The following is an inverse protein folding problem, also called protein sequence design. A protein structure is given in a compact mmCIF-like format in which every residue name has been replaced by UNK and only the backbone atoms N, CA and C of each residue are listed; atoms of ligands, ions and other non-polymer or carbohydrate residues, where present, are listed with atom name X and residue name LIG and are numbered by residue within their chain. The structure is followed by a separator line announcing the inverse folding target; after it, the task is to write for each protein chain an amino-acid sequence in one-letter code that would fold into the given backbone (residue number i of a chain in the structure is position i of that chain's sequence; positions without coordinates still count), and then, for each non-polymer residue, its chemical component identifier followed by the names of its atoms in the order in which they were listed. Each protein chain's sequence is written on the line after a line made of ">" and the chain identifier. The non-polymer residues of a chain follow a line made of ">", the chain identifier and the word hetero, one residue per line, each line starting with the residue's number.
data_IF_418337218159
#
_entry.id   IF_418337218159
#
_cell.length_a   1.000
_cell.length_b   1.000
_cell.length_c   1.000
_cell.angle_alpha   90.00
_cell.angle_beta   90.00
_cell.angle_gamma   90.00
#
_symmetry.space_group_name_H-M   'P 1'
#
loop_
_entity.id
_entity.type
_entity.pdbx_description
1 polymer ?
#
# COMPACT_ATOMS: atom_id res chain seq x y z
N UNK A 1 -12.97 13.35 6.32
CA UNK A 1 -11.43 13.02 5.99
C UNK A 1 -11.63 12.05 4.90
N UNK A 2 -12.60 10.06 5.54
CA UNK A 2 -12.08 8.84 4.94
C UNK A 2 -13.48 9.15 3.48
N UNK A 3 -14.46 9.54 4.22
CA UNK A 3 -15.25 9.17 3.43
C UNK A 3 -15.36 10.49 1.38
N UNK A 4 -14.24 11.35 2.22
CA UNK A 4 -13.99 12.62 0.96
C UNK A 4 -12.33 11.70 -0.22
N UNK A 5 -12.44 10.97 0.96
CA UNK A 5 -10.76 10.06 0.32
C UNK A 5 -11.63 8.76 -0.62
N UNK A 6 -12.48 8.20 -0.21
CA UNK A 6 -13.56 7.51 -0.98
C UNK A 6 -13.83 7.84 -1.98
N UNK A 7 -14.66 8.80 -2.15
CA UNK A 7 -15.40 9.40 -3.53
C UNK A 7 -14.56 9.57 -4.03
N UNK A 8 -12.88 9.98 -3.83
CA UNK A 8 -12.05 10.66 -4.62
C UNK A 8 -11.34 10.13 -5.22
N UNK A 9 -11.31 8.86 -4.56
CA UNK A 9 -10.24 7.41 -5.10
C UNK A 9 -11.37 6.37 -6.09
N UNK A 10 -12.79 6.33 -5.75
CA UNK A 10 -13.98 5.79 -6.47
C UNK A 10 -13.93 6.64 -7.81
N UNK A 11 -14.01 8.00 -8.05
CA UNK A 11 -14.25 8.73 -8.90
C UNK A 11 -12.96 8.55 -9.93
N UNK A 12 -11.98 8.99 -9.51
CA UNK A 12 -10.72 8.50 -10.04
C UNK A 12 -10.29 6.77 -10.54
N UNK A 13 -10.63 6.00 -10.45
CA UNK A 13 -10.52 4.45 -11.04
C UNK A 13 -11.22 4.74 -12.28
N UNK A 14 -12.91 4.84 -11.65
CA UNK A 14 -13.88 5.65 -12.58
C UNK A 14 -13.70 6.17 -14.05
N UNK A 15 -12.82 7.66 -14.13
CA UNK A 15 -12.43 8.56 -14.81
C UNK A 15 -11.09 8.08 -15.52
N UNK A 16 -10.29 7.07 -15.21
CA UNK A 16 -9.05 6.21 -15.57
C UNK A 16 -9.71 5.04 -16.32
N UNK A 17 -11.24 4.53 -16.39
CA UNK A 17 -11.68 3.83 -17.64
C UNK A 17 -11.65 2.26 -16.74
N UNK A 18 -11.90 2.20 -15.14
CA UNK A 18 -11.93 1.06 -15.22
C UNK A 18 -13.95 1.27 -15.33
N UNK A 19 -14.29 -0.38 -15.69
CA UNK A 19 -15.14 -0.87 -16.11
C UNK A 19 -16.13 -1.60 -15.30
N UNK A 20 -17.31 -0.76 -14.17
CA UNK A 20 -18.36 -1.82 -13.45
C UNK A 20 -18.52 -2.65 -14.01
N UNK A 21 -18.93 -2.61 -15.36
CA UNK A 21 -19.69 -3.65 -15.58
C UNK A 21 -18.87 -5.04 -15.76
N UNK A 22 -17.54 -4.89 -16.19
CA UNK A 22 -16.37 -5.80 -16.51
C UNK A 22 -15.62 -6.49 -14.87
N UNK A 23 -16.08 -5.36 -14.41
CA UNK A 23 -14.87 -5.12 -12.54
C UNK A 23 -15.78 -5.16 -11.45
N UNK A 24 -16.02 -5.97 -10.77
CA UNK A 24 -16.83 -6.12 -9.27
C UNK A 24 -15.99 -4.94 -8.72
N UNK A 25 -16.69 -3.66 -8.38
CA UNK A 25 -16.01 -2.63 -7.70
C UNK A 25 -16.81 -2.28 -6.54
N UNK A 26 -16.25 -2.62 -5.41
CA UNK A 26 -17.00 -1.93 -3.93
C UNK A 26 -16.17 -1.46 -3.19
N UNK A 27 -16.68 -0.94 -2.12
CA UNK A 27 -16.09 -0.48 -0.96
C UNK A 27 -15.88 -1.97 0.17
N UNK A 28 -14.85 -2.19 0.93
CA UNK A 28 -14.73 -2.81 1.61
C UNK A 28 -15.94 -2.74 3.24
N UNK A 29 -16.28 -1.62 3.61
CA UNK A 29 -17.19 -1.61 4.41
C UNK A 29 -18.97 -1.99 4.00
N UNK A 30 -18.65 -2.28 2.49
CA UNK A 30 -20.31 -2.69 1.92
C UNK A 30 -20.69 -4.35 2.36
N UNK A 31 -18.93 -4.65 2.42
CA UNK A 31 -19.75 -6.49 2.60
C UNK A 31 -19.39 -7.05 4.07
N UNK A 32 -20.20 -6.97 4.82
CA UNK A 32 -20.20 -7.61 6.67
C UNK A 32 -19.64 -8.89 6.44
N UNK A 33 -19.41 -9.65 5.52
CA UNK A 33 -19.03 -11.17 5.48
C UNK A 33 -17.80 -11.23 5.56
N UNK A 34 -16.60 -10.30 5.08
CA UNK A 34 -15.33 -10.29 5.25
C UNK A 34 -15.12 -9.88 7.04
N UNK A 35 -16.08 -8.77 7.62
CA UNK A 35 -15.81 -8.93 9.36
C UNK A 35 -15.87 -10.37 9.78
N UNK A 36 -16.96 -10.85 9.38
CA UNK A 36 -17.29 -12.77 9.88
C UNK A 36 -15.70 -13.15 9.61
N UNK A 37 -15.33 -13.67 8.52
CA UNK A 37 -14.79 -14.14 8.38
C UNK A 37 -13.19 -13.67 8.80
N UNK A 38 -12.81 -12.21 8.87
CA UNK A 38 -11.95 -11.95 9.74
C UNK A 38 -11.57 -12.20 11.31
N UNK A 39 -12.67 -12.65 11.76
CA UNK A 39 -12.78 -12.85 13.04
C UNK A 39 -12.66 -14.27 13.14
N UNK A 40 -13.06 -15.69 11.88
CA UNK A 40 -12.99 -17.05 11.86
C UNK A 40 -11.45 -16.94 11.63
N UNK A 41 -10.74 -16.28 11.03
CA UNK A 41 -9.34 -16.51 10.65
C UNK A 41 -7.93 -15.89 11.92
N UNK A 42 -8.81 -14.90 12.49
CA UNK A 42 -8.33 -14.59 13.76
C UNK A 42 -7.99 -15.68 14.79
N UNK A 43 -8.78 -16.58 14.42
CA UNK A 43 -8.90 -17.91 15.43
C UNK A 43 -7.98 -18.60 14.85
N UNK A 44 -7.34 -18.36 13.64
CA UNK A 44 -6.91 -19.48 13.51
C UNK A 44 -5.34 -19.22 13.03
N UNK A 45 -5.07 -17.69 13.26
CA UNK A 45 -3.62 -17.20 12.98
C UNK A 45 -3.21 -17.08 14.12
N UNK A 46 -1.54 -17.64 13.96
CA UNK A 46 -0.27 -17.88 14.91
C UNK A 46 -0.29 -16.49 15.07
N UNK A 47 -0.21 -16.03 16.61
CA UNK A 47 0.29 -14.45 17.28
C UNK A 47 1.78 -14.41 16.67
N UNK A 48 2.74 -15.53 16.24
CA UNK A 48 3.97 -15.38 16.13
C UNK A 48 4.02 -14.83 14.49
N UNK A 49 3.10 -15.28 13.92
CA UNK A 49 3.03 -14.21 12.03
C UNK A 49 2.52 -12.72 12.44
N UNK A 50 1.77 -12.72 13.41
CA UNK A 50 1.70 -10.98 13.42
C UNK A 50 2.88 -10.33 14.14
N UNK A 51 3.36 -11.01 14.76
CA UNK A 51 4.67 -10.60 15.64
C UNK A 51 5.90 -10.20 14.97
N UNK A 52 6.34 -10.83 13.87
CA UNK A 52 6.64 -10.73 12.36
C UNK A 52 6.36 -9.82 11.11
N UNK A 53 4.78 -9.24 11.42
CA UNK A 53 4.61 -8.16 10.45
C UNK A 53 5.56 -6.90 10.45
N UNK A 54 5.50 -6.61 8.83
CA UNK A 54 6.27 -5.44 8.61
C UNK A 54 6.56 -4.79 9.53
N UNK A 55 5.20 -4.19 9.36
CA UNK A 55 4.12 -3.02 10.26
C UNK A 55 4.34 -3.14 11.37
N UNK A 56 4.20 -3.77 11.94
CA UNK A 56 4.56 -3.85 13.54
C UNK A 56 6.29 -3.88 13.94
N UNK A 57 6.79 -4.72 13.44
CA UNK A 57 8.25 -4.61 13.53
C UNK A 57 8.73 -3.06 13.14
N UNK A 58 8.34 -2.45 12.56
CA UNK A 58 8.68 -0.94 12.02
C UNK A 58 8.07 -0.31 13.36
N UNK A 59 7.44 0.23 14.18
CA UNK A 59 6.49 0.40 14.93
C UNK A 59 7.58 -0.27 16.17
N UNK A 60 7.68 -1.28 16.53
CA UNK A 60 8.84 -1.60 18.23
C UNK A 60 9.82 -1.56 17.36
N UNK A 61 10.44 -0.84 16.59
CA UNK A 61 11.78 -0.56 16.14
C UNK A 61 11.88 1.02 16.25
N UNK A 62 10.84 1.95 15.42
CA UNK A 62 11.11 3.19 15.95
C UNK A 62 10.87 3.79 17.27
N UNK A 63 10.12 2.50 18.11
CA UNK A 63 9.96 2.66 19.63
C UNK A 63 11.41 2.72 19.79
N UNK A 64 12.21 1.98 20.00
CA UNK A 64 13.51 1.26 20.50
C UNK A 64 14.56 2.21 20.09
N UNK A 65 14.56 3.38 18.67
CA UNK A 65 15.45 4.43 17.97
C UNK A 65 15.14 5.71 18.92
N UNK A 66 13.69 5.72 19.49
CA UNK A 66 13.75 6.92 20.19
C UNK A 66 13.32 6.71 21.59
N UNK A 67 14.14 5.32 22.08
CA UNK A 67 14.47 5.60 23.62
C UNK A 67 13.16 5.27 24.17
N UNK A 68 12.66 4.87 23.76
CA UNK A 68 11.21 4.44 24.66
C UNK A 68 11.53 2.99 25.07
N UNK A 69 11.16 2.46 26.19
CA UNK A 69 11.06 1.37 27.05
C UNK A 69 10.09 0.79 26.51
N UNK A 70 8.93 0.78 26.46
CA UNK A 70 7.91 -0.05 25.82
C UNK A 70 7.71 -0.13 24.59
N UNK A 71 8.20 -1.40 23.89
CA UNK A 71 8.17 -1.72 22.58
C UNK A 71 7.03 -1.52 21.68
N UNK A 72 5.42 -1.64 22.48
CA UNK A 72 4.42 -1.64 22.39
C UNK A 72 3.72 -0.04 22.40
N UNK A 73 3.94 0.82 22.87
CA UNK A 73 3.96 2.13 22.91
C UNK A 73 3.21 2.94 21.94
N UNK A 74 2.01 3.53 21.86
CA UNK A 74 1.60 3.74 20.81
C UNK A 74 1.16 2.50 19.59
N UNK A 75 1.38 1.25 19.90
CA UNK A 75 0.55 0.97 18.98
C UNK A 75 -0.82 0.07 19.32
N UNK A 76 -1.91 0.04 18.46
CA UNK A 76 -2.85 -0.19 18.66
C UNK A 76 -3.51 -1.64 17.86
N UNK A 77 -4.14 -2.29 17.88
CA UNK A 77 -4.82 -3.61 17.69
C UNK A 77 -5.01 -3.60 16.27
N UNK A 78 -5.30 -2.58 15.80
CA UNK A 78 -5.47 -2.29 14.17
C UNK A 78 -4.21 -2.77 13.70
N UNK A 79 -3.14 -2.01 13.81
CA UNK A 79 -1.97 -1.94 13.30
C UNK A 79 -0.87 -3.53 13.00
N UNK A 80 -1.87 -3.92 14.01
CA UNK A 80 -0.65 -5.49 14.67
C UNK A 80 -1.96 -6.45 14.00
N UNK A 81 -3.56 -6.15 13.97
CA UNK A 81 -4.03 -7.25 13.53
C UNK A 81 -4.49 -7.19 11.92
N UNK A 82 -4.27 -6.03 11.20
CA UNK A 82 -4.66 -5.74 9.89
C UNK A 82 -4.19 -6.49 8.76
N UNK A 83 -3.52 -7.40 8.92
CA UNK A 83 -3.23 -8.73 8.11
C UNK A 83 -4.07 -9.62 8.10
N UNK A 84 -4.68 -10.35 9.16
CA UNK A 84 -6.02 -10.75 9.14
C UNK A 84 -6.88 -10.25 8.15
N UNK A 85 -7.27 -8.76 8.48
CA UNK A 85 -8.15 -8.45 7.55
C UNK A 85 -8.00 -8.12 6.54
N UNK A 86 -6.88 -7.88 6.07
CA UNK A 86 -6.68 -7.67 4.25
C UNK A 86 -6.65 -9.54 4.20
N UNK A 87 -6.19 -10.34 5.11
CA UNK A 87 -6.14 -11.91 4.56
C UNK A 87 -8.03 -12.05 4.35
N UNK A 88 -8.79 -11.85 5.09
CA UNK A 88 -9.92 -12.02 5.10
C UNK A 88 -10.42 -11.33 3.66
N UNK A 89 -9.91 -10.08 3.12
CA UNK A 89 -10.45 -8.98 1.96
C UNK A 89 -10.17 -10.32 0.55
N UNK A 90 -9.00 -10.77 0.45
CA UNK A 90 -8.22 -12.08 -0.05
C UNK A 90 -9.09 -13.18 -0.65
N UNK A 91 -9.02 -13.69 0.67
CA UNK A 91 -9.64 -14.90 0.78
C UNK A 91 -11.30 -15.16 0.69
N UNK A 92 -12.04 -14.21 0.95
CA UNK A 92 -13.82 -14.78 0.75
C UNK A 92 -14.30 -14.13 -0.56
N UNK A 93 -12.99 -14.21 -1.54
CA UNK A 93 -13.44 -13.92 -2.85
C UNK A 93 -12.28 -15.08 -3.61
N UNK A 94 -11.86 -15.83 -2.80
CA UNK A 94 -10.54 -17.02 -3.74
C UNK A 94 -10.03 -16.47 -4.44
N UNK A 95 -9.08 -15.47 -4.04
CA UNK A 95 -8.51 -14.73 -5.19
C UNK A 95 -7.33 -15.14 -5.61
N UNK A 96 -6.87 -16.15 -6.86
CA UNK A 96 -5.98 -16.90 -7.72
C UNK A 96 -4.71 -15.85 -7.54
N UNK A 97 -4.55 -14.90 -8.44
CA UNK A 97 -3.67 -13.35 -8.27
C UNK A 97 -4.44 -12.48 -7.13
N UNK A 98 -3.38 -11.57 -6.72
CA UNK A 98 -3.68 -10.40 -6.30
C UNK A 98 -2.22 -9.87 -6.50
N UNK A 99 -2.36 -8.48 -7.56
CA UNK A 99 -1.45 -7.49 -7.98
C UNK A 99 -1.10 -6.41 -7.16
N UNK A 100 0.23 -6.79 -6.59
CA UNK A 100 1.36 -6.32 -5.17
C UNK A 100 2.22 -5.35 -5.66
N UNK A 101 3.27 -4.88 -5.00
CA UNK A 101 4.29 -3.62 -5.08
C UNK A 101 5.36 -5.04 -4.48
N UNK A 102 6.33 -5.21 -4.64
CA UNK A 102 7.24 -5.64 -3.96
C UNK A 102 7.42 -5.65 -2.42
N UNK A 103 7.02 -4.48 -1.73
CA UNK A 103 7.50 -4.40 -0.90
C UNK A 103 5.73 -4.89 -0.08
N UNK A 104 5.22 -5.22 -0.45
CA UNK A 104 3.77 -5.87 -0.52
C UNK A 104 3.51 -7.27 -0.47
N UNK A 105 4.50 -7.79 -0.88
CA UNK A 105 5.03 -9.17 -0.85
C UNK A 105 4.51 -10.19 0.46
N UNK A 106 5.06 -9.43 1.43
CA UNK A 106 4.73 -10.70 2.72
C UNK A 106 3.42 -10.31 3.00
N UNK A 107 2.50 -9.88 2.40
CA UNK A 107 0.82 -9.92 2.98
C UNK A 107 -0.14 -11.02 2.17
N UNK A 108 0.68 -11.65 0.75
CA UNK A 108 0.39 -12.20 0.45
C UNK A 108 0.66 -13.69 0.53
N UNK A 109 1.93 -13.40 1.39
CA UNK A 109 2.71 -14.91 1.61
C UNK A 109 1.77 -14.96 3.10
N UNK A 110 1.58 -13.96 3.60
CA UNK A 110 1.23 -14.03 5.37
C UNK A 110 -0.54 -15.03 4.68
N UNK A 111 -1.32 -14.40 3.86
CA UNK A 111 -2.57 -14.71 3.41
C UNK A 111 -2.54 -16.52 2.95
N UNK A 112 -1.48 -16.63 2.07
CA UNK A 112 -1.19 -17.99 2.09
C UNK A 112 -1.12 -19.16 2.78
N UNK A 113 -0.57 -18.68 4.21
CA UNK A 113 0.07 -18.84 4.93
C UNK A 113 -1.20 -19.89 6.34
N UNK A 114 -2.34 -18.32 6.06
CA UNK A 114 -3.63 -18.61 6.97
C UNK A 114 -4.71 -19.38 6.30
N UNK A 115 -4.20 -19.44 5.00
CA UNK A 115 -5.33 -20.11 3.92
C UNK A 115 -5.11 -21.47 4.43
N UNK A 116 -4.12 -21.56 4.20
CA UNK A 116 -3.34 -23.11 4.60
C UNK A 116 -3.34 -23.44 5.73
N UNK A 117 -3.39 -23.43 6.91
CA UNK A 117 -3.56 -23.43 8.05
C UNK A 117 -5.22 -23.73 8.07
N UNK A 118 -6.33 -23.10 7.74
CA UNK A 118 -7.11 -23.37 7.85
C UNK A 118 -7.63 -24.54 6.94
N UNK A 119 -6.74 -24.61 5.22
CA UNK A 119 -7.74 -25.75 4.82
C UNK A 119 -7.04 -27.06 5.94
N UNK A 120 -5.94 -27.40 6.21
CA UNK A 120 -5.73 -28.12 7.14
C UNK A 120 -6.21 -28.59 8.10
N UNK A 121 -6.50 -27.66 8.94
CA UNK A 121 -7.43 -27.71 10.30
C UNK A 121 -8.75 -28.04 9.67
N UNK A 122 -9.44 -27.49 8.69
CA UNK A 122 -10.75 -27.91 9.20
C UNK A 122 -11.30 -28.39 7.48
N UNK A 123 -11.13 -27.49 6.30
CA UNK A 123 -11.90 -28.31 4.80
C UNK A 123 -10.42 -27.11 3.97
N UNK A 124 -10.28 -28.08 2.42
CA UNK A 124 -9.79 -27.35 2.02
C UNK A 124 -11.08 -26.21 1.23
N UNK A 125 -11.42 -25.10 1.30
CA UNK A 125 -12.06 -24.32 0.83
C UNK A 125 -11.02 -23.29 0.34
N UNK A 126 -10.24 -22.77 0.92
CA UNK A 126 -9.24 -21.45 0.16
C UNK A 126 -8.55 -21.94 -1.36
N UNK A 127 -8.28 -20.78 -1.82
CA UNK A 127 -7.31 -21.33 -2.67
C UNK A 127 -6.13 -20.43 -2.12
N UNK A 128 -4.78 -20.36 -2.38
CA UNK A 128 -3.43 -20.22 -1.93
C UNK A 128 -3.32 -19.04 -2.91
N UNK A 129 -3.68 -17.56 -2.66
CA UNK A 129 -3.15 -17.04 -3.72
C UNK A 129 -1.76 -16.44 -4.34
N UNK A 130 -1.48 -15.99 -5.41
CA UNK A 130 -0.05 -15.82 -5.73
C UNK A 130 0.17 -14.38 -5.73
N UNK A 131 1.33 -13.84 -5.56
CA UNK A 131 1.60 -12.58 -6.21
C UNK A 131 1.65 -12.34 -7.81
N UNK A 132 1.13 -11.43 -7.84
CA UNK A 132 1.03 -10.59 -9.28
C UNK A 132 2.13 -9.49 -9.49
N UNK A 133 3.33 -9.44 -9.65
CA UNK A 133 3.83 -8.13 -10.20
C UNK A 133 3.73 -7.31 -11.29
N UNK A 134 3.82 -6.93 -11.46
CA UNK A 134 4.05 -6.01 -12.89
C UNK A 134 5.41 -5.79 -13.38
N UNK A 135 5.70 -6.01 -14.06
CA UNK A 135 7.34 -5.75 -14.19
C UNK A 135 8.02 -4.59 -14.88
N UNK A 136 6.76 -4.01 -15.73
CA UNK A 136 7.02 -3.01 -16.37
C UNK A 136 6.94 -1.43 -15.19
N UNK A 137 6.54 -1.58 -14.34
CA UNK A 137 6.53 -0.51 -13.71
C UNK A 137 7.24 0.07 -13.28
N UNK A 138 7.56 1.53 -14.18
CA UNK A 138 8.17 2.25 -13.73
C UNK A 138 8.19 3.12 -13.37
N UNK A 139 9.14 3.28 -11.93
CA UNK A 139 9.04 4.35 -10.90
C UNK A 139 8.80 5.74 -10.86
N UNK A 140 7.87 6.40 -10.90
CA UNK A 140 7.42 7.86 -11.43
C UNK A 140 8.55 9.02 -10.64
N UNK A 141 9.34 9.44 -10.99
CA UNK A 141 10.16 11.08 -10.50
C UNK A 141 8.66 11.58 -10.07
N UNK A 142 9.50 12.44 -9.26
CA UNK A 142 8.43 13.39 -8.04
C UNK A 142 9.37 14.36 -8.45
N UNK A 143 8.91 16.10 -8.08
CA UNK A 143 9.38 16.91 -8.50
C UNK A 143 10.27 17.56 -8.02
N UNK A 144 10.97 16.63 -6.97
CA UNK A 144 12.63 17.05 -6.48
C UNK A 144 13.41 16.17 -6.88
N UNK A 145 13.04 15.33 -8.08
CA UNK A 145 14.41 14.05 -8.22
C UNK A 145 14.48 12.50 -7.45
N UNK A 146 12.99 12.69 -6.05
CA UNK A 146 13.44 11.36 -6.08
C UNK A 146 12.18 10.49 -6.23
N UNK A 147 11.89 9.37 -5.75
CA UNK A 147 10.57 8.81 -6.19
C UNK A 147 9.60 9.53 -5.49
N UNK A 148 8.24 9.57 -6.65
CA UNK A 148 7.25 10.59 -6.01
C UNK A 148 6.26 9.73 -5.31
N UNK A 149 6.14 10.54 -4.14
CA UNK A 149 5.27 10.13 -2.60
C UNK A 149 4.43 11.64 -2.43
N UNK A 150 3.67 11.63 -1.95
CA UNK A 150 2.37 12.01 -1.20
C UNK A 150 3.26 12.41 0.22
N UNK A 151 3.98 11.77 0.99
CA UNK A 151 4.64 12.14 2.45
C UNK A 151 5.68 13.02 1.56
N UNK A 152 6.48 13.41 0.75
CA UNK A 152 7.42 13.66 0.42
C UNK A 152 6.85 15.30 -0.18
N UNK A 153 5.62 15.40 -0.56
CA UNK A 153 5.21 16.78 -1.01
C UNK A 153 5.59 16.85 -2.70
N UNK A 154 5.87 15.85 -3.06
CA UNK A 154 6.80 15.95 -4.43
C UNK A 154 6.18 15.43 -5.66
N UNK A 155 4.65 15.60 -5.52
CA UNK A 155 3.52 15.11 -6.74
C UNK A 155 3.27 15.91 -7.26
N UNK A 156 2.58 15.51 -8.16
CA UNK A 156 1.73 15.92 -9.15
C UNK A 156 0.17 15.97 -8.99
N UNK A 157 -0.73 16.63 -8.97
CA UNK A 157 -2.33 16.27 -8.57
C UNK A 157 -2.85 15.89 -10.08
N UNK A 158 -3.46 14.75 -9.90
CA UNK A 158 -3.91 14.03 -10.96
C UNK A 158 -5.20 14.86 -11.93
N UNK A 159 -5.98 15.77 -11.38
CA UNK A 159 -7.18 16.32 -11.14
C UNK A 159 -6.89 17.93 -11.41
N UNK A 160 -6.09 18.50 -11.18
CA UNK A 160 -6.17 20.03 -11.14
C UNK A 160 -5.97 20.69 -12.56
N UNK A 161 -6.02 21.71 -12.99
CA UNK A 161 -6.63 22.33 -14.08
C UNK A 161 -5.26 22.79 -14.96
N UNK A 162 -5.39 22.95 -16.31
CA UNK A 162 -4.19 22.65 -16.47
C UNK A 162 -3.30 23.86 -16.63
N UNK A 163 -3.71 25.47 -16.18
CA UNK A 163 -3.12 26.82 -15.73
C UNK A 163 -2.20 25.70 -14.73
N UNK A 164 -3.02 24.85 -13.25
CA UNK A 164 -2.14 24.90 -12.47
C UNK A 164 -1.34 23.58 -12.26
N UNK A 165 -1.39 22.85 -13.38
CA UNK A 165 -0.79 21.57 -13.66
C UNK A 165 0.76 22.49 -14.16
N UNK A 166 0.42 23.16 -15.16
CA UNK A 166 1.62 24.25 -15.92
C UNK A 166 2.40 24.38 -15.40
N UNK A 167 1.58 25.44 -14.17
CA UNK A 167 2.46 26.18 -13.35
C UNK A 167 3.63 25.60 -12.23
N UNK A 168 2.67 24.20 -12.06
CA UNK A 168 4.10 23.37 -11.13
C UNK A 168 5.17 22.63 -12.15
N UNK A 169 4.75 21.97 -13.00
CA UNK A 169 5.71 21.64 -14.43
C UNK A 169 6.92 22.32 -14.53
N UNK A 170 6.35 23.78 -14.99
CA UNK A 170 7.11 24.67 -15.04
C UNK A 170 8.61 24.76 -14.09
N UNK A 171 7.82 25.09 -12.61
CA UNK A 171 8.61 25.31 -11.79
C UNK A 171 10.12 24.41 -11.05
N UNK A 172 9.49 23.21 -11.82
CA UNK A 172 10.52 21.83 -11.72
C UNK A 172 11.71 21.87 -12.65
N UNK A 173 11.58 21.99 -13.82
CA UNK A 173 12.13 22.54 -14.94
C UNK A 173 13.20 23.71 -14.67
N UNK A 174 12.25 24.71 -14.13
CA UNK A 174 13.52 25.95 -13.72
C UNK A 174 14.39 25.36 -12.67
N UNK A 175 14.10 24.66 -11.02
CA UNK A 175 14.97 23.89 -10.38
C UNK A 175 15.84 22.97 -10.89
N UNK A 176 15.73 21.68 -11.73
CA UNK A 176 16.46 21.20 -12.61
C UNK A 176 17.83 22.03 -13.18
N UNK A 177 17.24 22.93 -13.87
CA UNK A 177 18.06 23.97 -14.64
C UNK A 177 19.36 24.73 -13.98
N UNK A 178 18.61 24.99 -12.78
CA UNK A 178 19.66 25.89 -11.79
C UNK A 178 20.75 24.52 -11.11
N UNK A 179 19.98 23.61 -11.32
CA UNK A 179 21.09 22.83 -10.50
C UNK A 179 21.80 22.03 -10.94
N UNK A 180 21.63 21.67 -12.44
CA UNK A 180 22.71 21.79 -13.61
C UNK A 180 23.72 22.82 -13.76
N UNK A 181 23.33 23.91 -13.60
CA UNK A 181 23.84 25.21 -13.85
C UNK A 181 24.92 25.61 -12.65
N UNK A 182 24.71 25.25 -11.90
CA UNK A 182 25.41 24.95 -10.17
C UNK A 182 26.39 24.01 -9.75
N UNK A 183 26.23 22.93 -10.52
CA UNK A 183 26.85 21.84 -10.86
C UNK A 183 28.48 21.78 -12.03
N UNK A 184 27.43 22.54 -13.02
CA UNK A 184 28.35 22.83 -14.23
C UNK A 184 29.58 24.02 -13.28
N UNK A 185 29.16 24.98 -12.45
CA UNK A 185 30.61 26.02 -11.92
C UNK A 185 31.38 25.39 -11.03
N UNK A 186 31.10 24.01 -10.49
CA UNK A 186 31.91 23.71 -9.23
C UNK A 186 33.07 22.40 -10.18
N UNK A 187 32.77 22.54 -11.41
CA UNK A 187 34.35 21.73 -11.86
C UNK A 187 35.47 22.08 -11.90
N UNK A 188 36.34 22.00 -10.79
CA UNK A 188 37.67 22.92 -10.82
C UNK A 188 38.41 22.01 -12.60
N UNK A 189 38.80 23.52 -13.44
CA UNK A 189 39.57 22.81 -14.66
C UNK A 189 41.17 22.35 -13.65
N UNK A 190 41.17 21.17 -13.97
CA UNK A 190 42.68 20.20 -13.73
C UNK A 190 42.71 20.01 -15.29
#
# INVERSE_FOLDING_TARGET
>A
MIHQSTQAVAATWLACGLDPERTTFYRQSDIPEVMELNWILTCITAKGLMNRAHAYKAAVQANAENGQEDPDFGVEMGLFSYPILMTADILMFNANEVPVGRDQIQHVEMARDIAGRFNHRFQELFTLPEVKIDENVELLVGLDGRKMSKSYGNTIPLWENDKKTQNRSTNHHQHERAGRAETARRKPFV
#
